data_IF_795808098116
#
_entry.id   IF_795808098116
#
_cell.length_a   1.000
_cell.length_b   1.000
_cell.length_c   1.000
_cell.angle_alpha   90.00
_cell.angle_beta   90.00
_cell.angle_gamma   90.00
#
_symmetry.space_group_name_H-M   'P 1'
#
loop_
_entity.id
_entity.type
_entity.pdbx_description
1 polymer ?
#
# COMPACT_ATOMS: atom_id res chain seq x y z
N UNK A 1 -8.17 -30.94 62.93
CA UNK A 1 -6.70 -30.71 63.19
C UNK A 1 -6.26 -30.35 61.81
N UNK A 2 -4.95 -29.53 62.17
CA UNK A 2 -4.88 -27.89 61.34
C UNK A 2 -3.67 -28.30 59.94
N UNK A 3 -3.78 -27.26 59.54
CA UNK A 3 -2.89 -26.20 58.68
C UNK A 3 -3.10 -26.08 57.28
N UNK A 4 -3.51 -24.61 57.22
CA UNK A 4 -2.81 -23.25 57.28
C UNK A 4 -1.31 -23.76 56.38
N UNK A 5 -1.07 -22.35 55.69
CA UNK A 5 0.24 -22.70 54.79
C UNK A 5 0.57 -21.24 53.68
N UNK A 6 0.35 -20.15 54.25
CA UNK A 6 0.62 -19.35 53.27
C UNK A 6 2.25 -19.34 52.61
N UNK A 7 2.09 -18.84 51.81
CA UNK A 7 3.80 -17.77 51.52
C UNK A 7 3.25 -17.26 50.15
N UNK A 8 3.59 -15.79 49.48
CA UNK A 8 3.67 -15.25 48.65
C UNK A 8 5.23 -15.38 48.64
N UNK A 9 6.07 -15.39 47.22
CA UNK A 9 7.53 -14.86 46.76
C UNK A 9 7.50 -14.38 45.85
N UNK A 10 7.78 -12.44 45.91
CA UNK A 10 8.39 -11.84 44.75
C UNK A 10 9.78 -11.33 44.73
N UNK A 11 10.53 -12.41 43.73
CA UNK A 11 11.77 -11.42 43.18
C UNK A 11 11.97 -10.86 42.00
N UNK A 12 12.18 -9.85 42.24
CA UNK A 12 13.29 -8.78 41.30
C UNK A 12 14.52 -8.95 41.41
N UNK A 13 15.21 -8.89 40.13
CA UNK A 13 16.76 -8.74 40.25
C UNK A 13 17.37 -7.66 39.95
N UNK A 14 17.74 -6.73 40.37
CA UNK A 14 18.78 -5.92 39.54
C UNK A 14 19.43 -5.94 38.79
N UNK A 15 20.11 -5.65 37.74
CA UNK A 15 21.32 -5.41 37.73
C UNK A 15 21.81 -4.56 37.59
N UNK A 16 23.11 -4.21 37.88
CA UNK A 16 23.80 -3.24 38.37
C UNK A 16 25.43 -2.63 37.40
N UNK A 17 25.69 -1.31 37.30
CA UNK A 17 26.80 -1.64 36.22
C UNK A 17 28.19 -1.62 37.34
N UNK A 18 29.52 -2.20 36.73
CA UNK A 18 30.43 -1.19 35.97
C UNK A 18 31.68 -1.67 35.13
N UNK A 19 32.43 -0.71 34.91
CA UNK A 19 33.10 -0.61 33.52
C UNK A 19 34.48 -0.50 34.27
N UNK A 20 35.85 -1.21 33.92
CA UNK A 20 37.53 -1.48 33.60
C UNK A 20 37.83 -2.61 32.42
N UNK A 21 39.09 -2.06 32.28
CA UNK A 21 40.02 -1.54 31.86
C UNK A 21 41.17 -1.49 30.75
N UNK A 22 41.44 -0.59 29.80
CA UNK A 22 42.75 -0.57 29.10
C UNK A 22 43.84 -1.41 29.21
N UNK A 23 44.34 -1.68 28.30
CA UNK A 23 46.08 -1.46 28.09
C UNK A 23 46.50 -1.78 26.36
N UNK A 24 47.73 -0.85 26.57
CA UNK A 24 48.13 -0.32 25.43
C UNK A 24 49.76 -0.34 25.27
N UNK A 25 50.17 0.35 24.41
CA UNK A 25 51.79 0.35 23.37
C UNK A 25 52.01 -0.45 22.44
N UNK A 26 52.75 0.34 21.09
CA UNK A 26 53.53 1.15 20.73
C UNK A 26 54.38 0.55 19.75
N UNK A 27 55.06 1.37 18.74
CA UNK A 27 54.98 2.32 18.14
C UNK A 27 56.31 2.14 17.06
N UNK A 28 56.30 3.36 16.43
CA UNK A 28 57.54 3.53 15.27
C UNK A 28 57.05 3.58 14.07
N UNK A 29 57.37 4.10 13.20
CA UNK A 29 58.42 5.62 12.54
C UNK A 29 58.14 6.44 11.45
N UNK A 30 58.74 7.53 11.74
CA UNK A 30 58.09 8.68 10.20
C UNK A 30 59.39 8.44 9.76
N UNK A 31 59.63 10.04 8.99
CA UNK A 31 58.57 10.88 7.72
C UNK A 31 59.50 10.64 6.54
N UNK A 32 59.49 12.01 5.86
CA UNK A 32 58.36 13.53 5.12
C UNK A 32 58.90 13.62 3.65
N UNK A 33 57.75 14.56 3.44
CA UNK A 33 58.16 15.26 2.43
C UNK A 33 57.26 16.93 2.28
N UNK A 34 57.93 18.14 2.29
CA UNK A 34 57.18 19.44 2.00
C UNK A 34 56.48 19.44 0.61
N UNK A 35 56.12 20.47 0.34
CA UNK A 35 55.50 22.01 0.90
C UNK A 35 54.51 23.01 0.13
N UNK A 36 53.79 23.73 0.94
CA UNK A 36 53.40 24.96 0.82
C UNK A 36 53.19 25.56 -0.90
N UNK A 37 52.53 26.65 -0.92
CA UNK A 37 52.33 27.52 -1.43
C UNK A 37 51.06 28.07 -1.54
N UNK A 38 50.11 29.49 -1.31
CA UNK A 38 50.24 31.19 -1.22
C UNK A 38 50.41 31.93 -2.45
N UNK A 39 49.50 32.69 -2.66
CA UNK A 39 48.35 33.21 -1.96
C UNK A 39 47.33 34.24 -2.90
N UNK A 40 46.32 34.79 -2.39
CA UNK A 40 45.53 35.66 -1.98
C UNK A 40 45.65 36.39 -3.67
N UNK A 41 44.58 37.36 -4.10
CA UNK A 41 44.39 38.06 -4.89
C UNK A 41 42.69 38.29 -5.17
N UNK A 42 41.67 39.23 -5.25
CA UNK A 42 41.16 40.36 -5.00
C UNK A 42 39.65 40.71 -4.79
N UNK A 43 39.30 41.29 -3.93
CA UNK A 43 38.22 42.10 -3.90
C UNK A 43 38.14 43.78 -4.61
N UNK A 44 37.09 43.82 -4.97
CA UNK A 44 36.91 45.09 -5.59
C UNK A 44 34.97 45.31 -5.82
N UNK A 45 34.95 46.66 -5.99
CA UNK A 45 33.67 47.19 -5.67
C UNK A 45 32.99 47.77 -6.61
N UNK A 46 31.64 48.03 -6.78
CA UNK A 46 30.63 48.79 -7.24
C UNK A 46 30.50 48.62 -9.00
N UNK A 47 29.71 49.69 -9.22
CA UNK A 47 28.37 50.02 -8.93
C UNK A 47 27.07 49.27 -10.02
N UNK A 48 25.67 49.71 -9.22
CA UNK A 48 24.48 50.33 -10.18
C UNK A 48 24.29 50.10 -11.42
N UNK A 49 23.47 49.28 -12.15
CA UNK A 49 22.50 49.44 -12.71
C UNK A 49 21.30 49.12 -13.00
N UNK A 50 20.40 49.86 -13.04
CA UNK A 50 18.88 49.94 -12.82
C UNK A 50 18.41 49.88 -14.73
N UNK A 51 17.53 48.97 -15.02
CA UNK A 51 16.80 48.92 -16.24
C UNK A 51 15.47 48.75 -16.48
N UNK A 52 14.27 49.16 -17.09
CA UNK A 52 13.34 48.88 -16.42
C UNK A 52 12.41 48.02 -16.51
N UNK A 53 11.07 47.77 -16.11
CA UNK A 53 10.25 46.99 -16.70
C UNK A 53 9.41 47.18 -17.88
N UNK A 54 9.19 46.04 -18.63
CA UNK A 54 8.53 46.71 -19.96
C UNK A 54 6.68 46.25 -19.59
N UNK A 55 6.44 47.40 -19.67
CA UNK A 55 4.46 47.71 -19.60
C UNK A 55 4.21 46.60 -20.12
N UNK A 56 3.34 45.53 -19.12
CA UNK A 56 2.66 44.64 -19.25
C UNK A 56 0.82 45.19 -19.46
N UNK A 57 0.66 45.13 -20.71
CA UNK A 57 -0.93 45.90 -21.14
C UNK A 57 -1.84 45.29 -20.69
N UNK A 58 -2.52 46.08 -19.77
CA UNK A 58 -3.55 45.69 -19.19
C UNK A 58 -4.86 45.60 -20.90
N UNK A 59 -5.05 44.46 -21.15
CA UNK A 59 -5.69 43.75 -21.77
C UNK A 59 -7.42 43.39 -20.52
N UNK A 60 -8.12 44.00 -20.52
CA UNK A 60 -9.25 43.83 -19.80
C UNK A 60 -10.40 42.78 -21.00
N UNK A 61 -9.95 41.07 -21.16
CA UNK A 61 -10.98 40.44 -21.48
C UNK A 61 -12.36 40.38 -20.65
N UNK A 62 -13.06 40.64 -21.49
CA UNK A 62 -14.70 40.41 -21.24
C UNK A 62 -14.83 38.82 -20.47
N UNK A 63 -15.24 38.19 -19.15
CA UNK A 63 -15.26 37.04 -19.30
C UNK A 63 -16.49 36.55 -19.81
N UNK A 64 -16.92 36.07 -20.55
CA UNK A 64 -17.98 35.69 -21.20
C UNK A 64 -18.46 34.62 -20.19
N UNK A 65 -19.44 34.61 -19.56
CA UNK A 65 -19.97 33.56 -18.82
C UNK A 65 -20.66 32.78 -19.37
N UNK A 66 -20.57 31.83 -20.53
CA UNK A 66 -20.54 30.90 -20.95
C UNK A 66 -19.85 29.54 -19.67
N UNK A 67 -21.21 28.93 -19.44
CA UNK A 67 -21.11 27.48 -18.03
C UNK A 67 -20.08 26.84 -18.54
N UNK A 68 -19.37 26.12 -18.05
CA UNK A 68 -18.77 25.49 -18.27
C UNK A 68 -19.24 23.96 -18.42
N UNK A 69 -19.98 24.18 -19.22
CA UNK A 69 -20.77 22.59 -19.22
C UNK A 69 -19.39 20.80 -19.10
N UNK A 70 -19.18 20.52 -18.01
CA UNK A 70 -17.74 19.43 -18.21
C UNK A 70 -18.17 18.67 -18.90
N UNK A 71 -17.10 18.26 -19.73
CA UNK A 71 -17.31 17.24 -20.10
C UNK A 71 -17.49 15.99 -19.77
N UNK A 72 -18.56 14.95 -20.51
CA UNK A 72 -19.05 13.98 -19.81
C UNK A 72 -18.13 13.23 -19.62
N UNK A 73 -17.96 12.70 -17.84
CA UNK A 73 -17.35 11.66 -17.79
C UNK A 73 -17.02 10.51 -19.01
N UNK A 74 -15.91 10.19 -19.33
CA UNK A 74 -16.07 9.20 -20.04
C UNK A 74 -16.93 7.60 -19.88
N UNK A 75 -17.59 7.43 -20.24
CA UNK A 75 -18.18 5.94 -20.48
C UNK A 75 -17.20 5.03 -19.83
N UNK A 76 -17.23 4.06 -18.76
CA UNK A 76 -16.54 2.53 -18.55
C UNK A 76 -16.14 2.00 -19.97
N UNK A 77 -15.11 2.12 -20.28
CA UNK A 77 -14.90 1.47 -21.83
C UNK A 77 -15.06 0.04 -21.18
N UNK A 78 -16.27 -0.39 -21.37
CA UNK A 78 -16.71 -1.80 -21.07
C UNK A 78 -15.81 -2.66 -22.49
N UNK A 79 -14.82 -3.96 -22.23
CA UNK A 79 -14.49 -4.79 -22.73
C UNK A 79 -15.73 -5.45 -23.37
N UNK A 80 -16.11 -5.35 -24.37
CA UNK A 80 -17.27 -6.37 -25.21
C UNK A 80 -16.93 -7.65 -25.00
N UNK A 81 -15.82 -8.14 -24.53
CA UNK A 81 -15.67 -9.40 -24.25
C UNK A 81 -16.30 -9.82 -22.81
N UNK A 82 -17.24 -9.56 -22.89
CA UNK A 82 -18.52 -10.54 -22.02
C UNK A 82 -18.29 -12.19 -22.00
N UNK A 83 -16.99 -12.74 -22.12
CA UNK A 83 -16.69 -14.17 -22.15
C UNK A 83 -17.81 -14.28 -20.30
N UNK A 84 -18.17 -15.34 -20.32
CA UNK A 84 -18.23 -16.20 -19.19
C UNK A 84 -16.71 -16.58 -18.41
N UNK A 85 -16.99 -15.83 -17.46
CA UNK A 85 -15.08 -16.13 -16.88
C UNK A 85 -14.64 -16.97 -16.28
N UNK A 86 -16.04 -17.89 -15.28
CA UNK A 86 -15.58 -19.06 -14.56
C UNK A 86 -14.83 -18.72 -13.73
N UNK A 87 -14.97 -19.33 -12.23
CA UNK A 87 -13.82 -19.92 -11.34
C UNK A 87 -12.48 -19.81 -12.00
N UNK A 88 -11.34 -19.54 -11.36
CA UNK A 88 -10.38 -20.06 -11.44
C UNK A 88 -9.66 -21.29 -10.86
N UNK A 89 -9.42 -22.55 -12.11
CA UNK A 89 -8.71 -23.81 -12.08
C UNK A 89 -7.42 -23.62 -10.72
N UNK A 90 -7.34 -24.83 -10.00
CA UNK A 90 -6.41 -24.54 -8.87
C UNK A 90 -4.97 -25.16 -9.62
N UNK A 91 -5.46 -26.20 -10.33
CA UNK A 91 -4.12 -27.25 -11.81
C UNK A 91 -4.48 -26.13 -13.08
N UNK A 92 -4.38 -25.20 -13.15
CA UNK A 92 -4.49 -23.70 -13.87
C UNK A 92 -4.42 -22.27 -13.89
N UNK A 93 -3.33 -21.77 -12.39
CA UNK A 93 -3.16 -20.60 -12.49
C UNK A 93 -3.65 -19.62 -13.09
N UNK A 94 -3.28 -19.88 -14.37
CA UNK A 94 -3.59 -18.52 -15.52
C UNK A 94 -5.19 -18.53 -15.89
N UNK A 95 -6.09 -19.55 -15.45
CA UNK A 95 -7.23 -19.25 -15.52
C UNK A 95 -8.00 -18.54 -14.27
N UNK A 96 -7.36 -17.88 -13.73
CA UNK A 96 -7.73 -16.73 -12.93
C UNK A 96 -7.74 -15.91 -13.33
N UNK A 97 -8.72 -14.98 -13.16
CA UNK A 97 -8.82 -13.25 -13.59
C UNK A 97 -8.16 -12.54 -13.65
N UNK A 98 -7.17 -12.08 -14.50
CA UNK A 98 -6.11 -11.08 -14.39
C UNK A 98 -6.77 -9.96 -14.43
N UNK A 99 -5.86 -8.62 -14.50
CA UNK A 99 -6.28 -7.92 -14.92
C UNK A 99 -7.52 -6.54 -14.81
N UNK A 100 -8.18 -7.19 -13.79
CA UNK A 100 -9.40 -7.02 -13.30
C UNK A 100 -9.24 -5.53 -12.43
N UNK A 101 -8.29 -5.23 -11.89
CA UNK A 101 -7.94 -3.59 -11.21
C UNK A 101 -7.82 -2.89 -11.95
N UNK A 102 -7.52 -2.85 -13.44
CA UNK A 102 -7.30 -1.21 -14.24
C UNK A 102 -9.07 -1.17 -14.44
N UNK A 103 -9.78 -2.04 -14.41
CA UNK A 103 -11.46 -1.56 -14.56
C UNK A 103 -12.00 -1.62 -12.91
N UNK A 104 -12.25 -0.34 -12.49
CA UNK A 104 -13.03 0.09 -11.28
C UNK A 104 -13.85 -0.53 -10.80
N UNK A 105 -14.84 -0.81 -11.99
CA UNK A 105 -16.69 -1.36 -11.18
C UNK A 105 -16.43 -2.55 -11.48
N UNK A 106 -15.73 -3.67 -12.24
CA UNK A 106 -15.24 -4.87 -12.49
C UNK A 106 -14.59 -5.16 -11.20
N UNK A 107 -13.66 -4.18 -10.54
CA UNK A 107 -12.46 -5.08 -9.62
C UNK A 107 -13.43 -4.42 -8.33
N UNK A 108 -14.28 -3.81 -8.33
CA UNK A 108 -15.14 -3.97 -7.06
C UNK A 108 -16.68 -4.89 -6.59
N UNK A 109 -16.97 -5.06 -7.77
CA UNK A 109 -18.09 -6.03 -8.35
C UNK A 109 -17.45 -7.59 -7.88
N UNK A 110 -15.82 -7.63 -8.36
CA UNK A 110 -15.10 -8.60 -8.43
C UNK A 110 -14.97 -9.19 -6.50
N UNK A 111 -14.97 -7.97 -5.90
CA UNK A 111 -14.74 -8.14 -4.15
C UNK A 111 -16.20 -8.31 -3.67
N UNK A 112 -17.27 -8.34 -4.33
CA UNK A 112 -18.43 -7.99 -3.70
C UNK A 112 -19.20 -7.20 -3.37
N UNK A 113 -18.60 -6.02 -3.60
CA UNK A 113 -19.72 -4.58 -3.37
C UNK A 113 -20.78 -4.72 -4.95
N UNK A 114 -21.62 -3.97 -4.26
CA UNK A 114 -22.40 -3.16 -5.03
C UNK A 114 -22.05 -2.12 -5.57
N UNK A 115 -21.39 -1.09 -5.18
CA UNK A 115 -21.08 0.24 -5.26
C UNK A 115 -19.66 0.26 -5.42
N UNK A 116 -18.76 1.54 -6.05
CA UNK A 116 -17.69 1.63 -6.53
C UNK A 116 -17.17 2.69 -4.98
N UNK A 117 -17.88 3.56 -4.13
CA UNK A 117 -17.74 3.84 -3.29
C UNK A 117 -17.13 3.16 -1.95
N UNK A 118 -17.69 1.71 -2.17
CA UNK A 118 -17.24 1.29 -0.65
C UNK A 118 -15.99 -0.13 -1.50
N UNK A 119 -15.86 -0.14 -2.11
CA UNK A 119 -14.10 -0.42 -3.04
C UNK A 119 -13.23 0.56 -2.26
N UNK A 120 -13.41 2.21 -2.68
CA UNK A 120 -12.60 3.48 -2.64
C UNK A 120 -12.43 3.34 -1.23
N UNK A 121 -13.58 3.58 0.13
CA UNK A 121 -13.17 3.76 1.26
C UNK A 121 -12.50 2.48 1.89
N UNK A 122 -12.92 1.29 1.36
CA UNK A 122 -11.94 0.31 1.98
C UNK A 122 -10.78 -0.02 1.37
N UNK A 123 -10.45 0.56 0.49
CA UNK A 123 -8.80 0.99 -0.55
C UNK A 123 -8.01 1.75 0.42
N UNK A 124 -8.93 2.95 1.27
CA UNK A 124 -7.83 3.69 1.96
C UNK A 124 -7.85 3.28 3.64
N UNK A 125 -8.44 2.22 3.69
CA UNK A 125 -8.33 1.19 5.19
C UNK A 125 -6.76 1.23 5.52
N UNK A 126 -6.65 1.75 7.24
CA UNK A 126 -5.13 1.24 7.40
C UNK A 126 -4.83 -0.40 6.93
N UNK A 127 -5.71 -0.79 7.06
CA UNK A 127 -5.48 -2.67 6.52
C UNK A 127 -5.17 -2.32 4.91
N UNK A 128 -5.53 -1.58 4.14
CA UNK A 128 -5.31 -2.15 2.85
C UNK A 128 -4.17 -1.18 2.81
N UNK A 129 -4.16 0.18 3.25
CA UNK A 129 -2.71 1.09 2.57
C UNK A 129 -1.67 0.24 3.10
N UNK A 130 -1.15 0.17 4.41
CA UNK A 130 -0.14 -0.23 5.50
C UNK A 130 0.25 -1.95 4.58
N UNK A 131 -0.56 -2.86 4.04
CA UNK A 131 -0.54 -3.85 3.37
C UNK A 131 0.17 -3.69 1.52
N UNK A 132 -0.22 -2.60 0.84
CA UNK A 132 0.19 -2.09 0.04
C UNK A 132 1.67 -1.68 0.12
N UNK A 133 2.02 -0.87 0.69
CA UNK A 133 3.44 -0.56 1.55
C UNK A 133 3.95 -1.82 1.99
N UNK A 134 3.33 -3.05 2.46
CA UNK A 134 4.55 -3.85 2.66
C UNK A 134 4.54 -4.66 1.16
N UNK A 135 3.89 -4.84 0.47
CA UNK A 135 4.19 -5.06 -0.87
C UNK A 135 4.54 -4.18 -2.08
N UNK A 136 5.07 -2.57 -2.46
CA UNK A 136 5.60 -2.46 -2.65
C UNK A 136 7.44 -2.55 -2.68
N UNK A 137 7.41 -2.72 -1.04
CA UNK A 137 9.02 -3.13 -1.11
C UNK A 137 9.21 -3.78 -1.65
N UNK A 138 8.78 -4.60 -2.31
CA UNK A 138 9.40 -6.35 -3.11
C UNK A 138 9.71 -5.42 -4.44
N UNK A 139 11.12 -5.19 -4.69
CA UNK A 139 11.56 -4.43 -5.54
C UNK A 139 11.95 -5.88 -6.88
N UNK A 140 11.24 -7.63 -6.61
CA UNK A 140 11.72 -8.31 -7.36
C UNK A 140 10.23 -8.96 -7.81
N UNK A 141 10.93 -9.74 -8.94
CA UNK A 141 9.94 -9.88 -10.13
C UNK A 141 8.92 -11.02 -10.09
N UNK A 142 8.01 -10.53 -9.05
CA UNK A 142 6.63 -11.40 -8.58
C UNK A 142 5.34 -11.59 -9.23
N UNK A 143 4.73 -12.86 -10.04
CA UNK A 143 3.64 -12.62 -11.06
C UNK A 143 2.59 -13.14 -10.06
N UNK A 144 1.09 -12.98 -10.27
CA UNK A 144 -0.12 -13.69 -10.05
C UNK A 144 0.15 -15.14 -9.92
N UNK A 145 0.30 -15.42 -10.91
CA UNK A 145 0.29 -16.75 -11.86
C UNK A 145 1.51 -17.90 -10.41
N UNK A 146 2.76 -17.43 -10.09
CA UNK A 146 3.47 -17.46 -9.47
C UNK A 146 3.06 -17.80 -8.11
N UNK A 147 2.70 -16.80 -7.86
CA UNK A 147 1.64 -16.15 -6.17
C UNK A 147 1.09 -17.40 -6.13
N UNK A 148 -0.05 -17.89 -6.63
CA UNK A 148 -0.66 -18.50 -6.62
C UNK A 148 -0.45 -20.16 -6.68
N UNK A 149 0.50 -20.32 -7.22
CA UNK A 149 1.14 -21.81 -7.60
C UNK A 149 1.82 -21.67 -5.70
N UNK A 150 2.37 -20.53 -5.10
CA UNK A 150 2.97 -20.59 -3.99
C UNK A 150 1.74 -20.84 -3.26
N UNK A 151 0.73 -20.44 -3.24
CA UNK A 151 -0.52 -20.35 -2.06
C UNK A 151 -0.92 -21.63 -2.54
N UNK A 152 -0.91 -22.36 -3.40
CA UNK A 152 -1.59 -23.93 -3.68
C UNK A 152 -1.13 -24.67 -2.90
N UNK A 153 0.51 -24.44 -2.78
CA UNK A 153 1.40 -25.86 -1.84
C UNK A 153 1.49 -25.72 -0.75
N UNK A 154 1.43 -24.19 -0.52
CA UNK A 154 2.19 -24.17 1.02
C UNK A 154 1.57 -23.13 2.04
N UNK A 155 0.05 -22.55 1.30
CA UNK A 155 -0.95 -22.05 2.24
C UNK A 155 -0.63 -21.90 3.70
N UNK A 156 -0.58 -23.20 4.33
CA UNK A 156 -0.99 -23.27 5.48
C UNK A 156 0.36 -23.45 6.54
N UNK A 157 1.85 -23.36 5.34
CA UNK A 157 3.00 -23.04 6.02
C UNK A 157 3.36 -21.16 6.15
N UNK A 158 2.42 -20.56 5.17
CA UNK A 158 2.80 -19.25 5.27
C UNK A 158 1.90 -18.54 6.37
N UNK A 159 1.14 -19.44 7.35
CA UNK A 159 1.04 -18.40 8.34
C UNK A 159 1.60 -18.27 9.49
N UNK A 160 2.55 -17.21 9.73
CA UNK A 160 3.38 -16.69 10.06
C UNK A 160 3.09 -15.40 10.71
N UNK A 161 3.39 -14.99 11.88
CA UNK A 161 3.22 -13.16 12.64
C UNK A 161 4.94 -13.04 12.46
N UNK A 162 5.36 -13.09 11.83
CA UNK A 162 6.79 -12.50 11.01
C UNK A 162 6.66 -11.53 10.20
N UNK A 163 7.55 -10.74 10.03
CA UNK A 163 7.11 -10.16 8.86
C UNK A 163 7.85 -10.83 7.31
N UNK A 164 7.55 -10.88 6.42
CA UNK A 164 7.45 -11.77 5.08
C UNK A 164 9.21 -11.66 4.67
N UNK A 165 9.55 -10.49 5.24
CA UNK A 165 11.15 -10.29 5.02
C UNK A 165 12.44 -11.28 5.75
N UNK A 166 11.64 -11.79 6.75
CA UNK A 166 11.96 -12.50 8.30
C UNK A 166 12.15 -14.03 8.00
N UNK A 167 10.54 -13.91 7.55
CA UNK A 167 10.16 -15.10 7.46
C UNK A 167 10.93 -16.15 5.93
N UNK A 168 10.60 -15.59 5.02
CA UNK A 168 11.23 -15.66 3.89
C UNK A 168 12.67 -14.97 3.21
N UNK A 169 13.95 -14.73 4.01
CA UNK A 169 15.22 -13.64 3.67
C UNK A 169 15.43 -14.08 2.24
N UNK A 170 16.14 -13.19 1.19
CA UNK A 170 16.38 -12.63 0.17
C UNK A 170 18.01 -13.43 -0.30
N UNK A 171 17.92 -14.78 -0.12
CA UNK A 171 19.07 -15.64 -0.18
C UNK A 171 19.34 -16.12 -1.86
N UNK A 172 18.06 -16.29 -2.21
CA UNK A 172 18.02 -16.93 -3.79
C UNK A 172 16.74 -16.25 -4.50
N UNK A 173 17.11 -16.15 -5.95
CA UNK A 173 16.16 -15.79 -6.31
C UNK A 173 14.94 -16.69 -6.46
N UNK A 174 13.48 -15.74 -6.88
CA UNK A 174 12.35 -16.31 -7.01
C UNK A 174 11.45 -16.41 -6.06
N UNK A 175 11.99 -15.81 -4.63
CA UNK A 175 11.37 -16.07 -3.38
C UNK A 175 10.19 -14.51 -2.67
N UNK A 176 10.85 -13.74 -3.98
CA UNK A 176 9.38 -12.86 -4.30
C UNK A 176 7.71 -13.24 -3.85
N UNK A 177 7.92 -14.23 -4.79
CA UNK A 177 6.47 -14.55 -4.69
C UNK A 177 5.84 -15.23 -3.71
N UNK A 178 7.11 -16.09 -2.67
CA UNK A 178 6.58 -16.42 -1.15
C UNK A 178 6.42 -15.42 -0.56
N UNK A 179 6.71 -14.16 -1.04
CA UNK A 179 6.90 -13.00 0.13
C UNK A 179 5.12 -12.68 -0.01
N UNK A 180 5.24 -11.90 -1.64
CA UNK A 180 3.42 -11.74 -1.77
C UNK A 180 2.41 -13.12 -1.21
N UNK A 181 3.07 -13.94 -0.95
CA UNK A 181 1.74 -14.81 -0.98
C UNK A 181 1.41 -15.22 0.88
N UNK A 182 2.79 -14.96 1.59
CA UNK A 182 2.79 -14.59 2.78
C UNK A 182 2.06 -13.01 3.25
N UNK A 183 2.27 -11.87 2.64
CA UNK A 183 1.92 -10.94 2.29
C UNK A 183 0.29 -10.74 2.47
N UNK A 184 -0.19 -12.04 1.50
CA UNK A 184 -1.62 -12.27 1.34
C UNK A 184 -2.78 -12.85 1.90
N UNK A 185 -1.82 -14.00 2.98
CA UNK A 185 -1.99 -14.88 4.06
C UNK A 185 -2.41 -13.91 5.09
N UNK A 186 -1.55 -13.25 5.26
CA UNK A 186 -1.49 -12.03 6.66
C UNK A 186 -2.10 -11.02 6.47
N UNK A 187 -2.77 -10.41 5.38
CA UNK A 187 -3.74 -9.51 4.74
C UNK A 187 -5.43 -10.11 5.11
N UNK A 188 -5.43 -11.46 4.58
CA UNK A 188 -6.88 -12.29 4.86
C UNK A 188 -7.26 -12.19 6.18
N UNK A 189 -5.67 -12.81 7.08
CA UNK A 189 -6.38 -13.07 8.30
C UNK A 189 -6.45 -11.85 9.14
N UNK A 190 -5.44 -10.62 8.66
CA UNK A 190 -5.83 -9.19 9.41
C UNK A 190 -7.47 -8.62 8.79
N UNK A 191 -7.75 -8.70 7.84
CA UNK A 191 -9.20 -8.26 7.36
C UNK A 191 -10.23 -9.13 8.24
N UNK A 192 -10.07 -10.44 8.22
CA UNK A 192 -11.09 -11.28 8.94
C UNK A 192 -11.31 -11.02 10.34
N UNK A 193 -9.96 -11.19 10.83
CA UNK A 193 -9.99 -10.54 12.44
C UNK A 193 -10.42 -9.04 12.51
N UNK A 194 -10.55 -7.86 11.72
CA UNK A 194 -10.73 -6.70 12.00
C UNK A 194 -12.39 -7.19 11.85
N UNK A 195 -13.01 -7.64 10.57
CA UNK A 195 -14.42 -7.93 10.64
C UNK A 195 -15.26 -8.44 11.95
N UNK A 196 -14.24 -9.64 12.74
CA UNK A 196 -14.75 -10.68 13.81
C UNK A 196 -14.95 -9.59 14.59
N UNK A 197 -13.46 -9.25 14.91
CA UNK A 197 -13.46 -8.22 16.47
C UNK A 197 -13.96 -7.05 16.22
N UNK A 198 -14.96 -6.54 15.25
CA UNK A 198 -15.20 -4.99 14.95
C UNK A 198 -14.34 -4.13 15.24
N UNK A 199 -12.81 -3.97 15.13
CA UNK A 199 -11.74 -3.64 15.09
C UNK A 199 -12.57 -1.79 15.36
N UNK A 200 -12.50 -1.29 16.05
CA UNK A 200 -12.33 0.24 15.93
C UNK A 200 -10.95 0.48 15.04
N UNK A 201 -11.27 1.02 13.53
CA UNK A 201 -9.66 1.66 13.52
C UNK A 201 -10.07 2.74 14.02
N UNK A 202 -8.85 3.48 14.27
CA UNK A 202 -8.18 4.88 14.86
C UNK A 202 -8.01 5.99 13.87
N UNK A 203 -8.31 6.99 14.35
CA UNK A 203 -7.79 8.37 14.13
C UNK A 203 -6.08 8.01 13.30
N UNK A 204 -5.91 7.80 14.75
CA UNK A 204 -3.83 7.59 14.50
C UNK A 204 -3.79 6.62 13.67
N UNK A 205 -4.18 5.76 13.84
CA UNK A 205 -4.20 4.47 12.54
C UNK A 205 -4.33 5.09 11.03
N UNK A 206 -5.76 5.89 10.97
CA UNK A 206 -5.39 6.32 9.65
C UNK A 206 -4.36 7.42 9.05
N UNK A 207 -4.35 8.44 9.96
CA UNK A 207 -3.07 9.00 10.17
C UNK A 207 -1.73 8.67 9.42
N UNK A 208 -1.34 7.87 10.24
CA UNK A 208 0.08 6.62 10.39
C UNK A 208 0.20 5.85 9.34
N UNK A 209 -0.99 5.34 8.58
CA UNK A 209 -1.02 4.84 7.79
C UNK A 209 -1.23 5.10 5.98
N UNK A 210 -1.94 6.55 6.08
CA UNK A 210 -1.73 7.52 5.22
C UNK A 210 -0.65 8.44 4.81
N UNK A 211 0.42 8.36 6.08
CA UNK A 211 1.43 8.93 5.87
C UNK A 211 2.79 7.97 5.27
N UNK A 212 2.23 6.74 5.58
CA UNK A 212 3.46 6.26 5.73
C UNK A 212 3.10 6.04 3.55
N UNK A 213 2.04 5.73 3.17
CA UNK A 213 1.61 5.45 1.76
C UNK A 213 1.71 6.74 0.88
N UNK A 214 1.64 8.20 1.99
CA UNK A 214 2.30 9.52 1.31
C UNK A 214 3.80 9.26 0.69
N UNK A 215 4.20 8.68 2.07
CA UNK A 215 5.86 8.69 1.43
C UNK A 215 6.73 7.61 0.79
N UNK A 216 5.55 6.45 0.56
CA UNK A 216 6.04 5.46 -0.19
C UNK A 216 6.06 5.98 -1.78
N UNK A 217 4.68 6.49 -1.81
CA UNK A 217 4.55 6.71 -3.02
C UNK A 217 4.65 8.19 -3.91
N UNK A 218 5.17 8.86 -2.79
CA UNK A 218 5.76 10.53 -3.24
C UNK A 218 4.24 11.40 -3.85
N UNK A 219 3.44 11.03 -3.42
CA UNK A 219 2.29 11.76 -3.17
C UNK A 219 2.18 13.04 -2.28
N UNK A 220 1.60 13.63 -2.84
CA UNK A 220 1.14 15.24 -2.05
C UNK A 220 0.30 15.35 -1.12
N UNK A 221 -1.06 14.21 -1.35
CA UNK A 221 -2.37 14.43 -0.32
C UNK A 221 -2.93 12.83 -0.41
N UNK A 222 -3.24 11.97 0.41
CA UNK A 222 -4.03 10.95 0.11
C UNK A 222 -4.93 11.18 1.01
N UNK A 223 -6.75 11.22 0.53
CA UNK A 223 -7.91 11.39 1.37
C UNK A 223 -7.93 10.45 2.45
N UNK A 224 -8.26 11.01 3.95
CA UNK A 224 -8.34 10.64 5.13
C UNK A 224 -10.37 10.24 4.91
N UNK A 225 -10.19 8.62 5.52
CA UNK A 225 -11.16 8.45 5.55
C UNK A 225 -12.08 9.25 7.16
N UNK A 226 -12.89 9.39 7.35
CA UNK A 226 -13.84 9.62 8.59
C UNK A 226 -13.44 8.26 9.63
N UNK A 227 -13.13 8.28 10.84
CA UNK A 227 -13.28 7.56 11.87
C UNK A 227 -14.40 6.69 12.43
N UNK A 228 -15.34 7.14 11.75
CA UNK A 228 -16.85 7.18 12.24
C UNK A 228 -17.54 7.18 10.77
N UNK A 229 -16.57 6.56 9.63
CA UNK A 229 -16.75 5.93 8.25
C UNK A 229 -17.90 4.38 8.51
N UNK A 230 -18.74 4.19 8.00
CA UNK A 230 -18.76 3.02 7.92
C UNK A 230 -17.87 2.11 6.80
N UNK A 231 -17.22 1.35 7.25
CA UNK A 231 -16.52 0.09 6.49
C UNK A 231 -17.17 -1.10 5.98
N UNK A 232 -17.59 -1.06 5.14
CA UNK A 232 -17.97 -2.65 4.32
C UNK A 232 -16.98 -3.30 3.83
N UNK A 233 -16.58 -4.42 4.96
CA UNK A 233 -15.71 -5.26 4.63
C UNK A 233 -16.31 -6.31 3.01
N UNK A 234 -15.43 -6.20 2.19
CA UNK A 234 -15.17 -7.03 1.38
C UNK A 234 -15.49 -9.04 1.65
N UNK A 235 -16.21 -9.68 0.60
CA UNK A 235 -16.08 -11.17 0.77
C UNK A 235 -15.32 -11.29 -0.34
N UNK A 236 -13.68 -11.87 0.42
CA UNK A 236 -13.17 -12.26 -0.44
C UNK A 236 -13.56 -13.62 -1.25
N UNK A 237 -14.54 -14.46 -0.20
CA UNK A 237 -14.68 -15.95 -0.61
C UNK A 237 -13.76 -17.09 -0.04
N UNK A 238 -13.95 -17.94 -0.81
CA UNK A 238 -14.25 -18.64 -2.19
C UNK A 238 -16.07 -18.30 -1.93
N UNK A 239 -16.25 -18.19 -2.89
CA UNK A 239 -17.87 -18.60 -2.94
C UNK A 239 -18.29 -20.34 -3.41
N UNK A 240 -18.43 -20.86 -2.58
CA UNK A 240 -18.75 -22.04 -2.88
C UNK A 240 -19.95 -22.62 -4.05
N UNK A 241 -21.09 -22.00 -3.71
CA UNK A 241 -22.38 -21.90 -4.61
C UNK A 241 -21.84 -21.28 -6.46
N UNK A 242 -20.52 -20.84 -6.57
CA UNK A 242 -20.15 -20.39 -8.07
C UNK A 242 -19.30 -21.60 -8.17
N UNK A 243 -18.90 -23.00 -7.36
CA UNK A 243 -17.64 -23.41 -7.55
C UNK A 243 -16.47 -22.91 -7.31
N UNK A 244 -16.59 -21.85 -6.20
CA UNK A 244 -15.19 -21.26 -6.70
C UNK A 244 -13.95 -22.31 -5.05
N UNK A 245 -12.46 -21.46 -5.12
CA UNK A 245 -11.75 -22.34 -4.39
C UNK A 245 -11.35 -21.41 -3.83
N UNK A 246 -10.47 -21.36 -2.61
CA UNK A 246 -9.25 -20.81 -1.79
C UNK A 246 -8.77 -19.86 -2.20
N UNK A 247 -8.18 -20.10 -3.38
CA UNK A 247 -7.44 -18.99 -4.13
C UNK A 247 -7.63 -17.94 -5.02
N UNK A 248 -9.06 -18.31 -4.76
CA UNK A 248 -10.09 -16.84 -5.62
C UNK A 248 -9.82 -15.86 -4.24
N UNK A 249 -9.90 -15.70 -3.33
CA UNK A 249 -10.00 -14.84 -2.17
C UNK A 249 -8.68 -14.54 -1.88
N UNK A 250 -7.02 -15.13 -2.69
CA UNK A 250 -6.26 -14.61 -2.96
C UNK A 250 -6.15 -14.14 -4.29
N UNK A 251 -6.90 -14.22 -5.07
CA UNK A 251 -6.51 -12.98 -6.12
C UNK A 251 -7.23 -12.07 -6.16
N UNK A 252 -8.76 -12.08 -5.36
CA UNK A 252 -9.33 -10.71 -5.49
C UNK A 252 -8.32 -10.30 -3.83
N UNK A 253 -7.60 -10.58 -2.84
CA UNK A 253 -6.90 -9.59 -2.19
C UNK A 253 -5.76 -8.84 -3.05
N UNK A 254 -4.76 -10.24 -4.12
CA UNK A 254 -4.15 -9.29 -4.99
C UNK A 254 -4.54 -7.93 -6.02
N UNK A 255 -5.79 -8.44 -6.53
CA UNK A 255 -6.43 -7.66 -7.13
C UNK A 255 -6.84 -6.11 -6.57
N UNK A 256 -7.06 -6.26 -5.08
CA UNK A 256 -7.25 -5.20 -4.64
C UNK A 256 -5.75 -4.26 -4.28
N UNK A 257 -4.68 -4.81 -3.71
CA UNK A 257 -3.30 -4.02 -4.30
C UNK A 257 -3.24 -3.80 -5.24
N UNK A 258 -3.37 -4.51 -6.42
CA UNK A 258 -3.03 -3.95 -7.81
C UNK A 258 -3.84 -2.74 -8.12
N UNK A 259 -5.09 -2.75 -7.77
CA UNK A 259 -5.97 -1.30 -7.67
C UNK A 259 -5.36 -0.64 -7.22
N UNK A 260 -5.26 -0.05 -6.17
CA UNK A 260 -4.59 0.65 -5.14
C UNK A 260 -3.34 1.15 -6.10
N UNK A 261 -2.31 0.35 -6.84
CA UNK A 261 -0.86 0.54 -7.59
C UNK A 261 -1.52 1.28 -8.80
N UNK A 262 -2.48 0.88 -9.39
CA UNK A 262 -2.97 1.04 -10.61
C UNK A 262 -3.45 2.84 -10.56
N UNK A 263 -4.51 2.82 -9.15
CA UNK A 263 -4.97 3.86 -8.79
C UNK A 263 -3.99 5.57 -8.64
N UNK A 264 -2.24 4.89 -8.14
CA UNK A 264 -1.71 5.68 -7.46
C UNK A 264 -0.99 6.23 -8.73
N UNK A 265 -1.35 6.63 -9.66
CA UNK A 265 -0.95 7.60 -10.92
C UNK A 265 -1.43 9.12 -10.71
N UNK A 266 -1.08 10.13 -11.00
CA UNK A 266 -1.44 11.14 -10.70
C UNK A 266 -3.21 11.91 -11.46
N UNK A 267 -3.08 11.04 -12.58
CA UNK A 267 -4.16 10.70 -13.06
C UNK A 267 -5.31 10.43 -12.84
N UNK A 268 -5.21 8.94 -12.19
CA UNK A 268 -5.79 7.96 -11.57
C UNK A 268 -6.51 8.12 -10.57
N UNK A 269 -5.41 8.87 -9.60
CA UNK A 269 -5.92 8.99 -8.27
C UNK A 269 -6.51 10.39 -8.03
N UNK A 270 -6.45 11.50 -9.09
CA UNK A 270 -7.62 12.07 -9.14
C UNK A 270 -8.96 11.81 -9.50
N UNK A 271 -9.04 10.41 -10.26
CA UNK A 271 -9.92 10.26 -10.91
C UNK A 271 -10.68 9.58 -10.26
N UNK A 272 -10.10 9.01 -9.19
CA UNK A 272 -11.02 7.67 -8.64
C UNK A 272 -10.87 8.50 -7.27
N UNK A 273 -9.94 9.23 -6.49
CA UNK A 273 -9.83 9.38 -5.18
C UNK A 273 -9.89 11.19 -5.39
N UNK A 274 -10.13 11.83 -6.13
CA UNK A 274 -10.62 13.23 -6.11
C UNK A 274 -11.79 14.12 -5.49
N UNK A 275 -11.70 14.81 -4.78
CA UNK A 275 -13.22 15.31 -3.35
C UNK A 275 -14.37 15.31 -3.86
N UNK A 276 -14.70 15.41 -5.41
CA UNK A 276 -15.79 15.36 -6.26
C UNK A 276 -16.25 13.82 -6.48
N UNK A 277 -14.83 12.88 -6.90
CA UNK A 277 -15.43 11.45 -7.38
C UNK A 277 -15.92 10.44 -6.04
N UNK A 278 -14.58 10.71 -5.27
CA UNK A 278 -14.57 9.62 -3.91
C UNK A 278 -16.14 9.40 -3.42
N UNK A 279 -16.53 10.38 -2.86
CA UNK A 279 -18.38 10.07 -2.83
C UNK A 279 -19.34 9.94 -3.43
N UNK A 280 -19.19 9.70 -5.04
CA UNK A 280 -19.74 9.58 -5.92
C UNK A 280 -20.05 7.89 -6.63
N UNK A 281 -21.86 7.72 -5.73
CA UNK A 281 -21.93 6.31 -6.01
C UNK A 281 -22.41 5.86 -7.13
N UNK A 282 -21.52 5.02 -8.00
CA UNK A 282 -21.61 3.91 -9.10
C UNK A 282 -22.10 2.75 -8.40
N UNK A 283 -23.11 2.74 -9.08
CA UNK A 283 -24.10 0.95 -8.49
C UNK A 283 -23.77 0.10 -9.74
N UNK A 284 -23.54 -1.11 -9.29
CA UNK A 284 -22.52 -2.01 -10.26
C UNK A 284 -23.86 -3.15 -10.52
N UNK A 285 -24.44 -3.38 -11.63
CA UNK A 285 -25.25 -4.00 -12.39
C UNK A 285 -24.58 -5.43 -12.38
N UNK A 286 -25.31 -6.74 -12.30
CA UNK A 286 -24.64 -8.37 -12.44
C UNK A 286 -23.29 -8.23 -13.80
N UNK A 287 -23.93 -7.86 -14.83
CA UNK A 287 -22.86 -7.39 -15.54
C UNK A 287 -21.31 -6.62 -15.33
N UNK A 288 -21.00 -6.91 -14.07
CA UNK A 288 -19.92 -6.28 -13.59
C UNK A 288 -18.82 -7.56 -12.72
N UNK A 289 -19.82 -8.30 -12.40
CA UNK A 289 -19.41 -9.49 -11.37
C UNK A 289 -18.47 -10.75 -12.76
N UNK A 290 -17.50 -10.72 -12.38
CA UNK A 290 -16.69 -11.88 -13.46
C UNK A 290 -17.40 -13.30 -12.74
N UNK A 291 -18.21 -13.47 -13.57
CA UNK A 291 -19.05 -14.95 -13.30
C UNK A 291 -18.26 -16.31 -14.12
#
# INVERSE_FOLDING_TARGET
>A
MPNQGCALFSLLSTFSSSPSRLHLLASTLLPPFSGLHSLVSTLLLRPFGLDPLPLRRLLFSCVDSRAACHPPLPKPAFSEDGQNRLPGKPGDPKSFVNKIWEGEGECAAYLGYSMVNDLRTFAMTPLVLRTFCRFEKLKGSHSLKKTLEVLQDLRNDLKTNQSPEIAYPLSHSGKDNYRVACILVQFKEEVEKAHFDNIKITEADIEAACQEFETSRLLESVPRINQNTEIRFPKFGPFPNLGEVELEAYNRLYALIRYLGHSASASNWKSRFGSSNWNHPISLGESHVPT
#
